data_IF_109089959506
#
_entry.id   IF_109089959506
#
_cell.length_a   1.000
_cell.length_b   1.000
_cell.length_c   1.000
_cell.angle_alpha   90.00
_cell.angle_beta   90.00
_cell.angle_gamma   90.00
#
_symmetry.space_group_name_H-M   'P 1'
#
loop_
_entity.id
_entity.type
_entity.pdbx_description
1 polymer ?
#
# COMPACT_ATOMS: atom_id res chain seq x y z
N UNK A 1 -16.70 -1.12 -14.72
CA UNK A 1 -15.87 -2.32 -13.47
C UNK A 1 -16.10 -3.72 -13.68
N UNK A 2 -14.92 -4.47 -14.17
CA UNK A 2 -15.34 -5.78 -14.41
C UNK A 2 -15.81 -6.28 -13.46
N UNK A 3 -16.60 -7.57 -13.33
CA UNK A 3 -16.81 -7.87 -11.52
C UNK A 3 -15.84 -8.73 -11.36
N UNK A 4 -15.70 -8.09 -10.47
CA UNK A 4 -14.70 -9.40 -9.44
C UNK A 4 -14.79 -9.71 -8.74
N UNK A 5 -14.61 -11.35 -8.56
CA UNK A 5 -15.07 -12.61 -7.86
C UNK A 5 -15.05 -11.53 -6.11
N UNK A 6 -16.20 -12.18 -5.66
CA UNK A 6 -16.36 -11.81 -4.11
C UNK A 6 -15.52 -13.49 -3.11
N UNK A 7 -14.87 -13.03 -2.71
CA UNK A 7 -14.33 -13.75 -1.69
C UNK A 7 -14.84 -14.07 -0.33
N UNK A 8 -15.36 -14.77 0.64
CA UNK A 8 -15.25 -15.19 1.74
C UNK A 8 -13.99 -14.63 2.53
N UNK A 9 -14.20 -14.07 4.05
CA UNK A 9 -12.78 -14.00 4.79
C UNK A 9 -11.81 -15.42 4.85
N UNK A 10 -12.28 -16.56 4.84
CA UNK A 10 -11.40 -17.77 5.07
C UNK A 10 -11.09 -18.06 4.05
N UNK A 11 -11.45 -17.65 2.67
CA UNK A 11 -11.76 -18.42 1.18
C UNK A 11 -10.03 -18.22 0.56
N UNK A 12 -9.67 -19.51 0.63
CA UNK A 12 -8.35 -19.64 -0.74
C UNK A 12 -8.71 -20.21 -2.30
N UNK A 13 -8.29 -19.44 -3.05
CA UNK A 13 -8.34 -19.96 -4.52
C UNK A 13 -7.30 -20.80 -5.30
N UNK A 14 -8.07 -21.97 -5.36
CA UNK A 14 -6.92 -22.85 -5.52
C UNK A 14 -6.20 -22.35 -6.81
N UNK A 15 -5.16 -22.69 -6.66
CA UNK A 15 -3.88 -22.64 -7.62
C UNK A 15 -3.25 -20.75 -7.58
N UNK A 16 -4.04 -20.43 -6.69
CA UNK A 16 -3.80 -18.58 -6.46
C UNK A 16 -3.21 -18.54 -4.74
N UNK A 17 -2.05 -19.18 -4.36
CA UNK A 17 -1.22 -18.97 -3.24
C UNK A 17 -1.16 -18.00 -2.67
N UNK A 18 -1.48 -16.27 -3.93
CA UNK A 18 -1.07 -15.37 -2.81
C UNK A 18 -2.48 -14.97 -2.72
N UNK A 19 -3.37 -15.98 -2.69
CA UNK A 19 -5.15 -15.46 -2.35
C UNK A 19 -5.36 -16.11 -0.57
N UNK A 20 -4.21 -17.23 0.00
CA UNK A 20 -3.98 -17.50 1.09
C UNK A 20 -4.48 -16.69 2.26
N UNK A 21 -5.49 -16.45 3.40
CA UNK A 21 -5.95 -15.84 3.95
C UNK A 21 -4.75 -15.59 5.24
N UNK A 22 -3.84 -16.24 5.11
CA UNK A 22 -2.13 -16.46 5.94
C UNK A 22 -1.35 -15.53 5.25
N UNK A 23 -1.55 -14.87 4.05
CA UNK A 23 -0.89 -13.94 3.40
C UNK A 23 -1.27 -12.40 3.93
N UNK A 24 -2.52 -12.39 4.36
CA UNK A 24 -3.14 -10.85 4.24
C UNK A 24 -3.43 -10.79 5.76
N UNK A 25 -2.88 -11.74 7.00
CA UNK A 25 -2.41 -11.65 7.92
C UNK A 25 -1.15 -11.11 8.31
N UNK A 26 -0.01 -11.81 7.22
CA UNK A 26 1.55 -11.06 7.15
C UNK A 26 1.51 -10.27 6.87
N UNK A 27 0.57 -9.52 5.85
CA UNK A 27 0.44 -8.18 5.42
C UNK A 27 0.08 -7.34 6.02
N UNK A 28 -1.04 -7.50 7.40
CA UNK A 28 -0.77 -6.76 8.29
C UNK A 28 -0.42 -6.77 9.36
N UNK A 29 0.48 -7.49 9.56
CA UNK A 29 1.45 -7.38 10.84
C UNK A 29 2.54 -6.85 9.60
N UNK A 30 3.18 -6.53 8.97
CA UNK A 30 4.04 -5.75 7.75
C UNK A 30 3.36 -4.29 8.27
N UNK A 31 2.17 -4.35 8.06
CA UNK A 31 1.77 -2.94 8.09
C UNK A 31 2.16 -2.62 9.14
N UNK A 32 1.72 -3.19 10.32
CA UNK A 32 1.34 -2.54 11.95
C UNK A 32 2.80 -1.97 12.38
N UNK A 33 4.47 -3.02 11.34
CA UNK A 33 5.48 -2.63 11.41
C UNK A 33 5.62 -0.90 11.08
N UNK A 34 5.16 -1.03 9.43
CA UNK A 34 5.61 -0.12 9.04
C UNK A 34 5.00 0.97 9.65
N UNK A 35 3.53 1.55 10.50
CA UNK A 35 3.13 1.98 11.12
C UNK A 35 3.55 2.02 12.34
N UNK A 36 3.93 1.53 12.97
CA UNK A 36 4.96 1.75 14.03
C UNK A 36 6.47 2.36 13.85
N UNK A 37 7.00 2.28 12.66
CA UNK A 37 8.32 2.94 12.36
C UNK A 37 7.87 4.60 12.05
N UNK A 38 6.70 4.58 11.24
CA UNK A 38 6.21 5.63 10.66
C UNK A 38 6.42 6.69 12.22
N UNK A 39 5.02 6.09 13.35
CA UNK A 39 4.98 6.93 14.54
C UNK A 39 5.94 7.46 15.42
N UNK A 40 7.21 5.91 15.30
CA UNK A 40 8.34 6.44 15.83
C UNK A 40 9.17 7.66 15.30
N UNK A 41 8.97 7.79 13.93
CA UNK A 41 9.79 8.54 13.16
C UNK A 41 9.11 10.25 13.61
N UNK A 42 7.57 9.92 13.38
CA UNK A 42 7.11 11.30 13.53
C UNK A 42 7.10 11.95 15.16
N UNK A 43 7.16 11.27 15.90
CA UNK A 43 7.81 11.72 17.51
C UNK A 43 8.89 11.80 17.40
N UNK A 44 9.96 11.59 16.70
CA UNK A 44 11.44 11.90 17.09
C UNK A 44 11.50 13.26 15.92
N UNK A 45 10.63 13.79 15.64
CA UNK A 45 10.37 14.93 14.30
C UNK A 45 11.03 15.40 13.15
N UNK A 46 10.78 13.13 12.78
CA UNK A 46 11.34 13.17 11.28
C UNK A 46 10.22 12.99 10.54
N UNK A 47 10.11 13.83 9.50
CA UNK A 47 9.17 13.84 8.65
C UNK A 47 9.47 13.05 7.16
N UNK A 48 10.20 12.92 7.02
CA UNK A 48 10.56 11.71 6.00
C UNK A 48 11.89 11.45 5.75
N UNK A 49 12.60 10.72 4.51
CA UNK A 49 13.76 10.59 4.22
C UNK A 49 14.09 9.26 3.63
N UNK A 50 15.20 9.16 3.71
CA UNK A 50 15.83 7.36 3.29
C UNK A 50 16.34 6.69 3.91
N UNK A 51 16.27 5.28 4.86
CA UNK A 51 17.60 4.53 5.65
C UNK A 51 17.35 3.41 5.14
N UNK A 52 18.23 2.31 5.75
CA UNK A 52 18.06 1.02 5.62
C UNK A 52 18.25 0.49 7.48
N UNK A 53 17.87 -0.79 7.76
CA UNK A 53 17.68 -1.12 8.65
C UNK A 53 17.14 -2.86 8.79
N UNK A 54 17.98 -3.76 9.37
CA UNK A 54 17.31 -5.27 9.72
C UNK A 54 17.04 -5.96 8.32
N UNK A 55 17.90 -5.53 7.26
CA UNK A 55 17.97 -5.71 5.67
C UNK A 55 17.01 -5.36 5.30
N UNK A 56 15.96 -4.36 5.20
CA UNK A 56 15.20 -4.00 5.15
C UNK A 56 15.42 -2.31 4.19
N UNK A 57 15.17 -2.02 3.28
CA UNK A 57 15.38 -0.49 2.46
C UNK A 57 13.95 0.04 2.88
N UNK A 58 13.95 1.21 3.34
CA UNK A 58 12.86 2.05 3.87
C UNK A 58 13.05 3.48 2.99
N UNK A 59 11.70 4.05 2.71
CA UNK A 59 11.20 5.57 2.40
C UNK A 59 10.04 6.05 2.39
N UNK A 60 9.92 7.31 3.23
CA UNK A 60 9.20 7.70 3.74
C UNK A 60 8.79 8.82 3.20
N UNK A 61 7.75 9.65 2.51
CA UNK A 61 7.65 11.24 2.48
C UNK A 61 6.27 11.41 3.13
N UNK A 62 6.20 12.28 3.95
CA UNK A 62 5.33 13.03 4.62
C UNK A 62 5.04 14.10 4.25
N UNK A 63 4.10 14.96 3.24
CA UNK A 63 3.88 16.29 2.53
C UNK A 63 3.83 17.28 3.65
N UNK A 64 2.57 16.86 4.52
CA UNK A 64 2.56 17.62 5.81
C UNK A 64 2.24 17.47 7.12
N UNK A 65 3.55 17.49 7.82
CA UNK A 65 3.48 16.87 9.42
C UNK A 65 2.19 17.22 9.82
N UNK A 66 1.92 18.02 9.89
CA UNK A 66 0.90 18.90 11.00
C UNK A 66 -0.56 17.94 10.31
N UNK A 67 -0.44 18.24 9.34
CA UNK A 67 -1.93 17.05 8.15
C UNK A 67 -1.79 15.98 9.34
N UNK A 68 -0.95 14.90 8.93
CA UNK A 68 -0.80 13.78 9.83
C UNK A 68 -0.95 13.60 10.96
N UNK A 69 -0.52 14.60 11.37
CA UNK A 69 -0.32 14.42 13.33
C UNK A 69 -2.07 14.46 13.74
N UNK A 70 -2.98 15.74 12.70
CA UNK A 70 -4.08 16.27 13.46
C UNK A 70 -5.40 15.36 12.89
N UNK A 71 -5.36 15.09 11.31
CA UNK A 71 -6.24 14.01 11.05
C UNK A 71 -6.80 12.95 11.16
N UNK A 72 -7.90 13.36 11.91
CA UNK A 72 -8.93 12.12 12.47
C UNK A 72 -10.15 11.85 12.03
N UNK A 73 -10.93 11.25 11.21
CA UNK A 73 -9.89 9.97 11.30
C UNK A 73 -9.22 9.89 9.96
N UNK A 74 -8.37 8.89 9.51
CA UNK A 74 -7.94 8.78 8.40
C UNK A 74 -7.73 7.39 7.82
N UNK A 75 -7.62 7.69 6.15
CA UNK A 75 -7.60 6.05 5.74
C UNK A 75 -6.53 5.57 4.90
N UNK A 76 -5.76 4.52 4.98
CA UNK A 76 -5.06 3.79 4.43
C UNK A 76 -5.00 2.75 3.35
N UNK A 77 -4.12 2.57 2.80
CA UNK A 77 -3.94 1.55 1.56
C UNK A 77 -2.87 1.16 1.57
N UNK A 78 -2.81 -0.31 1.99
CA UNK A 78 -1.39 -1.01 2.18
C UNK A 78 -1.45 -1.38 0.85
N UNK A 79 -0.18 -1.57 0.07
CA UNK A 79 0.26 -2.83 -1.42
C UNK A 79 1.29 -3.94 -0.79
N UNK A 80 0.78 -5.01 -1.29
CA UNK A 80 2.08 -5.68 -1.33
C UNK A 80 2.08 -6.24 -2.83
N UNK A 81 3.46 -6.44 -3.46
CA UNK A 81 3.27 -7.00 -4.87
C UNK A 81 4.35 -8.33 -4.91
N UNK A 82 4.15 -9.13 -5.30
CA UNK A 82 4.81 -10.57 -5.88
C UNK A 82 5.38 -10.42 -6.85
N UNK A 83 6.88 -9.49 -6.43
CA UNK A 83 7.16 -8.91 -8.10
C UNK A 83 7.87 -10.20 -9.13
N UNK A 84 8.26 -10.27 -9.66
CA UNK A 84 8.08 -11.06 -11.50
C UNK A 84 10.04 -11.22 -11.22
N UNK A 85 10.92 -12.19 -11.57
CA UNK A 85 12.19 -12.69 -11.33
C UNK A 85 12.45 -11.74 -12.73
N UNK A 86 13.81 -11.70 -13.13
CA UNK A 86 14.49 -11.22 -14.10
C UNK A 86 13.83 -10.47 -15.19
N UNK A 87 13.18 -9.34 -14.29
CA UNK A 87 12.69 -8.27 -15.46
C UNK A 87 12.95 -7.05 -14.46
N UNK A 88 13.17 -5.57 -15.75
CA UNK A 88 13.80 -4.58 -15.01
C UNK A 88 13.05 -3.81 -14.37
N UNK A 89 13.29 -3.42 -13.37
CA UNK A 89 12.16 -2.74 -12.66
C UNK A 89 12.76 -1.15 -12.46
N UNK A 90 13.44 -0.87 -12.99
CA UNK A 90 13.72 0.97 -13.78
C UNK A 90 12.49 1.19 -13.92
N UNK A 91 11.70 1.00 -14.78
CA UNK A 91 10.56 1.85 -15.39
C UNK A 91 9.79 1.96 -14.42
N UNK A 92 9.22 1.01 -13.34
CA UNK A 92 8.53 1.31 -12.44
C UNK A 92 8.61 2.11 -11.07
N UNK A 93 10.12 2.28 -11.00
CA UNK A 93 10.49 2.83 -9.71
C UNK A 93 10.76 4.23 -10.43
N UNK A 94 11.14 4.63 -11.75
CA UNK A 94 10.96 5.59 -11.93
C UNK A 94 9.59 6.27 -12.01
N UNK A 95 8.98 5.98 -12.05
CA UNK A 95 7.50 6.52 -12.06
C UNK A 95 7.18 6.67 -10.64
N UNK A 96 7.24 6.04 -9.73
CA UNK A 96 7.04 5.57 -8.61
C UNK A 96 7.86 7.02 -7.83
N UNK A 97 9.10 7.38 -8.13
CA UNK A 97 10.29 8.88 -8.09
C UNK A 97 9.04 10.26 -8.13
N UNK A 98 8.18 9.97 -9.66
CA UNK A 98 7.99 10.59 -10.08
C UNK A 98 6.80 11.29 -9.22
N UNK A 99 5.82 10.06 -9.19
CA UNK A 99 4.81 10.21 -8.45
C UNK A 99 4.89 10.99 -6.53
N UNK A 100 6.18 10.52 -5.98
CA UNK A 100 6.65 10.37 -4.99
C UNK A 100 7.00 12.06 -4.63
N UNK A 101 8.24 12.56 -5.91
CA UNK A 101 8.49 14.01 -5.94
C UNK A 101 6.98 14.91 -6.08
N UNK A 102 6.02 14.58 -6.62
CA UNK A 102 4.88 15.09 -6.53
C UNK A 102 3.63 15.22 -5.27
N UNK A 103 3.89 13.85 -4.38
CA UNK A 103 3.12 14.10 -3.42
C UNK A 103 2.85 15.06 -2.77
N UNK A 104 3.65 16.27 -2.37
CA UNK A 104 3.11 17.90 -1.84
C UNK A 104 2.11 18.58 -2.64
N UNK A 105 1.78 17.92 -3.87
CA UNK A 105 0.58 18.65 -5.23
C UNK A 105 -0.50 17.73 -4.72
N UNK A 106 -0.65 16.39 -3.83
CA UNK A 106 -1.90 15.60 -3.92
C UNK A 106 -2.90 16.28 -2.34
N UNK A 107 -3.79 17.26 -2.55
CA UNK A 107 -4.61 17.20 -0.89
C UNK A 107 -5.01 15.59 -1.01
N UNK A 108 -4.67 16.07 0.88
CA UNK A 108 -5.45 14.82 1.53
C UNK A 108 -3.88 13.78 1.45
N UNK A 109 -2.96 13.69 0.88
CA UNK A 109 -2.06 12.71 0.93
C UNK A 109 -1.11 13.09 2.14
N UNK A 110 -1.65 11.93 3.21
CA UNK A 110 -1.03 12.17 4.60
C UNK A 110 0.53 11.84 4.71
N UNK A 111 0.68 10.30 4.04
CA UNK A 111 2.14 9.95 4.60
C UNK A 111 2.06 8.66 2.90
N UNK A 112 3.31 8.75 2.10
CA UNK A 112 3.88 7.33 1.57
C UNK A 112 5.24 6.99 1.58
N UNK A 113 4.85 5.85 2.31
CA UNK A 113 5.90 5.16 3.33
C UNK A 113 6.07 3.64 1.99
N UNK A 114 6.98 3.71 1.75
CA UNK A 114 7.94 2.29 0.99
C UNK A 114 8.53 1.48 2.13
N UNK A 115 8.69 -0.05 1.72
CA UNK A 115 9.59 -0.42 2.29
C UNK A 115 10.06 -1.93 1.39
N UNK A 116 11.02 -2.23 0.69
CA UNK A 116 11.74 -3.35 0.57
C UNK A 116 12.31 -4.41 1.68
N UNK A 117 11.61 -5.55 1.32
CA UNK A 117 11.90 -6.63 2.51
C UNK A 117 12.84 -7.20 2.21
N UNK A 118 13.61 -7.67 3.35
CA UNK A 118 14.82 -8.67 3.15
C UNK A 118 14.31 -9.78 1.95
N UNK A 119 13.38 -10.40 1.70
CA UNK A 119 13.16 -11.09 0.81
C UNK A 119 12.70 -10.10 -0.71
N UNK A 120 12.91 -9.21 -0.80
CA UNK A 120 12.77 -8.77 -2.18
C UNK A 120 11.30 -8.41 -2.42
N UNK A 121 10.35 -8.67 -1.85
CA UNK A 121 9.03 -7.97 -1.86
C UNK A 121 8.93 -6.69 -1.82
N UNK A 122 7.71 -6.04 -2.10
CA UNK A 122 7.77 -5.02 -2.01
C UNK A 122 6.77 -4.77 -0.89
N UNK A 123 6.26 -3.71 -0.52
CA UNK A 123 5.15 -3.36 0.50
C UNK A 123 5.24 -1.72 0.53
N UNK A 124 4.03 -0.76 0.59
CA UNK A 124 4.12 0.17 1.31
C UNK A 124 2.34 0.61 1.97
N UNK A 125 2.99 1.42 2.23
CA UNK A 125 1.21 2.00 3.19
C UNK A 125 1.37 3.73 2.66
N UNK A 126 0.34 4.00 2.34
CA UNK A 126 -0.21 5.16 1.93
C UNK A 126 -1.29 5.73 2.65
N UNK A 127 -1.27 6.93 3.27
CA UNK A 127 -2.28 7.23 4.09
C UNK A 127 -2.89 9.10 3.70
N UNK A 128 -4.14 8.92 3.87
CA UNK A 128 -5.13 9.89 3.17
C UNK A 128 -6.01 10.55 4.22
N UNK A 129 -6.21 11.70 4.40
CA UNK A 129 -6.88 12.18 5.26
C UNK A 129 -8.67 11.81 5.51
N UNK A 130 -8.87 11.45 3.41
CA UNK A 130 -10.45 10.57 3.42
C UNK A 130 -9.95 10.03 2.47
N UNK A 131 -10.78 8.84 2.52
CA UNK A 131 -11.21 8.31 0.76
C UNK A 131 -11.08 8.33 -0.29
N UNK A 132 -12.23 9.66 -0.54
CA UNK A 132 -11.95 10.22 -1.73
C UNK A 132 -10.58 10.93 -2.10
N UNK A 133 -9.83 10.77 -1.48
CA UNK A 133 -8.63 11.61 -1.57
C UNK A 133 -7.51 10.67 -2.59
N UNK A 134 -7.56 9.50 -2.01
CA UNK A 134 -7.44 8.24 -2.73
C UNK A 134 -7.38 7.91 -4.29
N UNK A 135 -8.40 8.63 -4.37
CA UNK A 135 -9.28 8.73 -5.96
C UNK A 135 -8.70 9.85 -6.81
N UNK A 136 -7.77 11.07 -6.29
CA UNK A 136 -7.38 11.70 -6.89
C UNK A 136 -5.75 11.43 -7.32
N UNK A 137 -5.39 10.45 -6.39
CA UNK A 137 -3.87 9.98 -6.77
C UNK A 137 -4.06 8.78 -7.99
N UNK A 138 -5.09 8.02 -7.63
CA UNK A 138 -5.35 6.98 -8.60
C UNK A 138 -5.80 7.88 -10.09
N UNK A 139 -6.20 8.82 -10.21
CA UNK A 139 -6.50 9.43 -11.31
C UNK A 139 -5.09 10.21 -11.75
N UNK A 140 -3.88 10.17 -11.09
CA UNK A 140 -3.01 11.25 -11.68
C UNK A 140 -2.78 10.53 -13.11
N UNK A 141 -2.17 11.24 -13.80
CA UNK A 141 -1.60 9.94 -15.28
C UNK A 141 -0.32 9.56 -14.98
N UNK A 142 -0.07 10.15 -13.94
CA UNK A 142 2.05 9.39 -13.85
C UNK A 142 1.34 7.89 -13.04
N UNK A 143 0.74 7.98 -12.06
CA UNK A 143 0.04 6.70 -11.58
C UNK A 143 -1.00 5.60 -12.48
N UNK A 144 -1.93 6.37 -13.23
CA UNK A 144 -2.72 5.63 -14.21
C UNK A 144 -0.95 4.55 -15.60
N UNK A 145 -0.02 5.88 -15.24
CA UNK A 145 1.13 4.67 -16.66
C UNK A 145 1.09 3.40 -15.59
N UNK A 146 1.56 4.04 -14.31
CA UNK A 146 2.42 3.21 -13.13
C UNK A 146 1.37 1.95 -13.30
N UNK A 147 0.08 2.12 -13.10
CA UNK A 147 -1.14 1.01 -13.35
C UNK A 147 -0.67 0.26 -14.45
N UNK A 148 -0.77 1.07 -15.48
CA UNK A 148 -0.89 0.14 -16.88
C UNK A 148 0.38 -1.01 -16.88
N UNK A 149 1.91 -0.73 -16.32
CA UNK A 149 3.24 -1.28 -16.25
C UNK A 149 3.11 -2.54 -14.97
N UNK A 150 2.00 -2.29 -14.07
CA UNK A 150 2.03 -3.40 -13.42
C UNK A 150 1.98 -4.79 -13.23
N UNK A 151 1.27 -5.00 -14.53
CA UNK A 151 1.49 -6.40 -14.76
C UNK A 151 3.23 -6.70 -15.32
N UNK A 152 3.99 -6.09 -15.79
CA UNK A 152 4.86 -5.82 -16.73
C UNK A 152 5.88 -6.55 -15.31
N UNK A 153 5.52 -6.26 -13.63
CA UNK A 153 5.97 -5.74 -12.87
C UNK A 153 5.97 -7.01 -11.33
N UNK A 154 5.05 -7.17 -11.54
CA UNK A 154 4.34 -8.12 -10.83
C UNK A 154 3.43 -9.20 -11.02
N UNK A 155 3.78 -10.51 -10.63
CA UNK A 155 3.05 -11.76 -11.07
C UNK A 155 1.64 -11.40 -9.79
N UNK A 156 1.49 -11.17 -8.63
CA UNK A 156 0.27 -10.55 -8.31
C UNK A 156 0.33 -9.23 -6.98
N UNK A 157 -0.58 -9.27 -7.02
CA UNK A 157 -0.50 -7.82 -6.01
C UNK A 157 -1.90 -7.82 -4.64
N UNK A 158 -1.66 -7.52 -3.95
CA UNK A 158 -2.87 -7.81 -2.18
C UNK A 158 -2.75 -6.02 -2.44
N UNK A 159 -3.93 -5.38 -2.18
CA UNK A 159 -4.21 -4.38 -1.35
C UNK A 159 -5.24 -4.14 -0.39
N UNK A 160 -4.80 -3.25 0.91
CA UNK A 160 -5.81 -3.42 1.64
C UNK A 160 -6.16 -2.53 2.33
N UNK A 161 -7.47 -2.20 2.24
CA UNK A 161 -7.93 -1.03 2.93
C UNK A 161 -8.04 -0.77 4.60
N UNK A 162 -7.76 0.28 4.87
CA UNK A 162 -7.38 0.44 6.49
C UNK A 162 -8.35 2.00 7.23
N UNK A 163 -9.15 1.76 8.10
CA UNK A 163 -9.22 2.85 8.31
C UNK A 163 -8.97 3.06 9.56
N UNK A 164 -8.32 4.43 10.28
CA UNK A 164 -7.56 4.65 11.63
C UNK A 164 -8.63 5.49 12.08
N UNK A 165 -9.57 5.39 12.83
CA UNK A 165 -10.10 5.94 13.64
C UNK A 165 -9.78 7.15 14.45
N UNK A 166 -8.16 7.03 15.14
CA UNK A 166 -7.72 8.13 15.75
C UNK A 166 -6.64 8.49 15.43
N UNK A 167 -6.55 8.29 13.84
CA UNK A 167 -5.77 8.93 12.72
C UNK A 167 -4.49 8.23 12.78
N UNK A 168 -4.05 8.11 12.05
CA UNK A 168 -2.72 7.41 11.52
C UNK A 168 -1.65 7.73 12.62
N UNK A 169 -1.24 7.87 13.64
CA UNK A 169 -0.73 8.31 14.48
C UNK A 169 -0.82 8.11 15.85
N UNK A 170 -2.10 7.62 15.96
CA UNK A 170 -3.23 7.52 16.95
C UNK A 170 -2.92 6.55 17.87
N UNK A 171 -3.41 5.75 18.98
CA UNK A 171 -3.33 5.02 19.62
C UNK A 171 -3.50 3.23 19.09
N UNK A 172 -4.48 3.33 18.25
CA UNK A 172 -5.80 2.12 18.37
C UNK A 172 -5.26 1.48 17.00
N UNK A 173 -5.58 0.13 16.77
CA UNK A 173 -5.40 -0.53 15.49
C UNK A 173 -6.33 0.23 14.72
N UNK A 174 -5.72 0.11 13.54
CA UNK A 174 -6.81 0.28 12.40
C UNK A 174 -7.55 -1.13 12.72
N UNK A 175 -9.21 -0.29 11.61
CA UNK A 175 -9.99 -1.15 10.94
C UNK A 175 -9.43 -1.70 9.73
N UNK A 176 -9.40 -2.81 9.74
CA UNK A 176 -9.16 -3.62 8.11
C UNK A 176 -10.50 -4.27 7.36
N UNK A 177 -10.62 -3.14 6.45
CA UNK A 177 -12.29 -2.92 5.64
C UNK A 177 -12.21 -4.06 4.47
N UNK A 178 -11.45 -4.34 3.40
CA UNK A 178 -10.89 -5.30 2.39
C UNK A 178 -9.54 -5.46 2.11
N UNK A 179 -9.28 -6.71 1.40
CA UNK A 179 -8.22 -6.28 0.24
C UNK A 179 -8.70 -7.02 -0.98
N UNK A 180 -8.35 -6.26 -1.81
CA UNK A 180 -8.48 -6.37 -3.53
C UNK A 180 -7.26 -7.51 -3.53
N UNK A 181 -7.68 -8.51 -4.21
CA UNK A 181 -6.62 -9.35 -5.14
C UNK A 181 -6.35 -9.34 -6.42
N UNK A 182 -5.21 -9.43 -7.07
CA UNK A 182 -4.86 -9.04 -8.61
C UNK A 182 -4.23 -9.94 -9.02
N UNK A 183 -4.22 -11.06 -9.42
CA UNK A 183 -3.43 -11.90 -10.77
C UNK A 183 -3.46 -11.28 -12.39
N UNK A 184 -1.76 -11.53 -12.23
CA UNK A 184 -1.66 -10.79 -13.78
C UNK A 184 -1.28 -12.14 -14.90
N UNK A 185 -1.67 -13.23 -13.97
CA UNK A 185 -0.96 -14.28 -15.43
C UNK A 185 -1.99 -14.58 -15.76
N UNK A 186 -3.20 -14.09 -16.24
CA UNK A 186 -4.56 -13.75 -16.82
C UNK A 186 -5.04 -12.82 -17.52
N UNK A 187 -5.17 -12.67 -18.71
CA UNK A 187 -5.54 -11.70 -19.32
C UNK A 187 -7.22 -11.47 -20.16
N UNK A 188 -7.95 -10.95 -19.41
CA UNK A 188 -7.84 -9.61 -18.31
C UNK A 188 -7.30 -10.40 -17.37
N UNK A 189 -6.37 -9.76 -16.48
CA UNK A 189 -6.06 -9.89 -15.02
C UNK A 189 -7.69 -10.34 -13.91
N UNK A 190 -6.96 -11.61 -13.49
CA UNK A 190 -7.97 -12.04 -12.54
C UNK A 190 -8.29 -10.57 -11.39
N UNK A 191 -9.45 -10.73 -10.69
CA UNK A 191 -9.49 -10.05 -9.35
C UNK A 191 -10.77 -10.63 -8.83
N UNK A 192 -10.13 -10.39 -7.33
CA UNK A 192 -11.39 -10.60 -6.27
C UNK A 192 -11.32 -9.21 -5.41
N UNK A 193 -12.18 -9.39 -4.66
CA UNK A 193 -11.79 -8.76 -3.58
C UNK A 193 -12.53 -9.60 -1.99
N UNK A 194 -11.96 -9.25 -0.82
CA UNK A 194 -12.17 -10.07 -0.16
C UNK A 194 -12.64 -9.05 1.33
N UNK A 195 -13.74 -8.97 2.23
CA UNK A 195 -13.91 -8.68 3.27
C UNK A 195 -12.97 -8.38 4.20
N UNK A 196 -12.70 -7.19 4.91
CA UNK A 196 -11.95 -7.79 6.58
C UNK A 196 -12.30 -8.55 7.51
N UNK A 197 -11.22 -9.33 8.17
CA UNK A 197 -11.41 -9.80 9.44
C UNK A 197 -12.37 -8.54 10.08
N UNK A 198 -13.55 -9.04 10.51
CA UNK A 198 -14.37 -8.51 11.29
C UNK A 198 -13.68 -8.44 12.72
#
# INVERSE_FOLDING_TARGET
MPSGVSLTPGEAVLGREFTDPARSLDDLAALARIRSSLVARVRSGLAGGAWTGAGESHWLVVPELRALVQSRPAFGIGFFGQVREHVDHGPILDLEQDLVARAPLFPGLLAYYNVRFADRQWGNLVLFAAQHDAGRVRSDPTHLEALARTADHYHSVRLHRLRFRDGAVGGAPPAFESTLLVDFSETPAWRAVRPGLG
#
